data_IF_352947636360
#
_entry.id   IF_352947636360
#
_cell.length_a   1.000
_cell.length_b   1.000
_cell.length_c   1.000
_cell.angle_alpha   90.00
_cell.angle_beta   90.00
_cell.angle_gamma   90.00
#
_symmetry.space_group_name_H-M   'P 1'
#
loop_
_entity.id
_entity.type
_entity.pdbx_description
1 polymer ?
#
# COMPACT_ATOMS: atom_id res chain seq x y z
N UNK A 1 9.02 22.33 18.13
CA UNK A 1 8.04 21.76 17.81
C UNK A 1 6.84 23.01 17.77
N UNK A 2 5.36 23.19 16.92
CA UNK A 2 4.67 23.94 17.15
C UNK A 2 3.35 23.50 17.20
N UNK A 3 1.81 24.36 17.47
CA UNK A 3 1.01 23.78 17.90
C UNK A 3 0.09 22.70 17.25
N UNK A 4 0.40 22.62 15.93
CA UNK A 4 0.05 21.61 14.71
C UNK A 4 1.17 20.41 15.08
N UNK A 5 2.08 20.38 15.09
CA UNK A 5 2.86 19.60 15.52
C UNK A 5 3.12 18.68 16.83
N UNK A 6 2.32 19.08 17.68
CA UNK A 6 2.20 18.64 19.17
C UNK A 6 0.90 17.95 18.71
N UNK A 7 0.19 18.49 18.43
CA UNK A 7 -1.39 17.91 18.19
C UNK A 7 -1.56 16.31 17.13
N UNK A 8 -0.64 16.75 16.29
CA UNK A 8 -0.50 15.67 15.54
C UNK A 8 0.20 15.01 16.23
N UNK A 9 1.51 14.95 16.73
CA UNK A 9 1.75 13.58 17.69
C UNK A 9 1.83 13.06 18.68
N UNK A 10 0.72 14.01 19.24
CA UNK A 10 -0.32 13.08 20.48
C UNK A 10 -1.14 12.51 19.80
N UNK A 11 -1.73 12.91 19.22
CA UNK A 11 -3.11 11.66 18.03
C UNK A 11 -2.38 10.64 17.68
N UNK A 12 -1.06 10.96 16.77
CA UNK A 12 0.02 9.81 16.15
C UNK A 12 -0.24 8.83 17.86
N UNK A 13 0.62 9.38 18.75
CA UNK A 13 1.22 8.07 20.03
C UNK A 13 0.12 7.54 20.33
N UNK A 14 -1.34 8.01 20.20
CA UNK A 14 -2.45 7.24 20.67
C UNK A 14 -2.79 5.69 19.91
N UNK A 15 -2.60 6.54 18.35
CA UNK A 15 -2.68 5.00 17.80
C UNK A 15 -2.02 4.23 17.59
N UNK A 16 -0.53 4.67 17.78
CA UNK A 16 0.58 3.66 18.16
C UNK A 16 0.69 2.56 19.10
N UNK A 17 -0.13 3.34 20.36
CA UNK A 17 -0.52 2.31 21.92
C UNK A 17 -1.22 0.89 21.08
N UNK A 18 -1.95 1.24 20.26
CA UNK A 18 -3.06 0.25 20.16
C UNK A 18 -1.81 -0.95 18.67
N UNK A 19 -1.84 -2.02 19.04
CA UNK A 19 -1.41 -3.17 18.18
C UNK A 19 -2.32 -3.38 17.36
N UNK A 20 -1.69 -3.03 16.00
CA UNK A 20 -2.44 -3.44 14.90
C UNK A 20 -1.80 -4.23 13.24
N UNK A 21 -0.06 -4.85 14.41
CA UNK A 21 0.04 -5.68 12.96
C UNK A 21 -0.66 -6.73 12.31
N UNK A 22 -0.11 -7.05 11.02
CA UNK A 22 -0.92 -7.92 9.76
C UNK A 22 -0.72 -8.87 10.17
N UNK A 23 -1.13 -10.32 9.74
CA UNK A 23 -0.82 -11.60 9.92
C UNK A 23 -1.27 -11.85 8.86
N UNK A 24 0.15 -12.05 7.86
CA UNK A 24 0.18 -12.76 6.29
C UNK A 24 -0.18 -14.28 6.45
N UNK A 25 -0.40 -15.21 7.47
CA UNK A 25 -0.74 -16.15 7.37
C UNK A 25 -2.30 -16.88 7.93
N UNK A 26 -3.15 -15.83 8.11
CA UNK A 26 -4.34 -15.64 8.25
C UNK A 26 -4.91 -15.43 7.70
N UNK A 27 -6.06 -16.39 7.12
CA UNK A 27 -7.03 -16.34 5.88
C UNK A 27 -8.52 -15.23 6.30
N UNK A 28 -8.60 -14.73 7.27
CA UNK A 28 -9.82 -14.08 7.56
C UNK A 28 -9.28 -12.76 7.70
N UNK A 29 -10.52 -11.81 7.01
CA UNK A 29 -9.77 -10.64 7.44
C UNK A 29 -10.91 -9.37 8.59
N UNK A 30 -10.36 -8.73 9.50
CA UNK A 30 -8.94 -8.02 9.72
C UNK A 30 -8.08 -9.54 10.31
N UNK A 31 -6.96 -9.66 10.25
CA UNK A 31 -6.03 -11.03 10.09
C UNK A 31 -5.59 -11.15 11.91
N UNK A 32 -5.91 -10.06 12.40
CA UNK A 32 -5.62 -9.39 13.37
C UNK A 32 -6.68 -8.81 14.50
N UNK A 33 -7.13 -8.91 15.05
CA UNK A 33 -7.83 -8.02 16.31
C UNK A 33 -7.50 -6.83 16.51
N UNK A 34 -6.49 -6.59 17.04
CA UNK A 34 -5.57 -5.04 17.06
C UNK A 34 -6.32 -3.82 15.96
N UNK A 35 -6.45 -4.52 14.51
CA UNK A 35 -6.74 -3.47 13.30
C UNK A 35 -8.08 -3.12 14.11
N UNK A 36 -9.29 -4.11 14.23
CA UNK A 36 -10.54 -3.52 14.67
C UNK A 36 -10.76 -2.86 16.14
N UNK A 37 -9.65 -3.07 16.96
CA UNK A 37 -9.49 -2.10 18.22
C UNK A 37 -9.29 -0.33 17.49
N UNK A 38 -8.47 -0.64 16.98
CA UNK A 38 -8.27 0.84 15.94
C UNK A 38 -9.61 1.52 15.64
N UNK A 39 -9.80 0.42 14.34
CA UNK A 39 -10.95 0.59 13.89
C UNK A 39 -11.83 1.54 15.12
N UNK A 40 -12.38 0.69 15.91
CA UNK A 40 -13.14 1.43 17.00
C UNK A 40 -12.90 2.48 17.88
N UNK A 41 -12.18 2.39 17.80
CA UNK A 41 -11.32 3.64 18.41
C UNK A 41 -11.51 5.02 17.76
N UNK A 42 -11.18 5.06 16.45
CA UNK A 42 -11.75 6.05 15.26
C UNK A 42 -12.64 6.21 14.84
N UNK A 43 -13.64 5.14 15.23
CA UNK A 43 -15.56 5.24 15.11
C UNK A 43 -15.62 6.53 16.08
N UNK A 44 -15.27 5.72 17.17
CA UNK A 44 -15.88 6.96 18.27
C UNK A 44 -15.40 8.67 18.65
N UNK A 45 -14.04 8.28 18.16
CA UNK A 45 -13.71 9.93 17.52
C UNK A 45 -14.20 10.52 16.37
N UNK A 46 -14.49 9.88 15.46
CA UNK A 46 -15.47 10.51 14.32
C UNK A 46 -16.95 10.92 14.55
N UNK A 47 -17.36 9.82 15.46
CA UNK A 47 -18.86 10.33 16.42
C UNK A 47 -18.62 11.76 16.67
N UNK A 48 -17.76 11.42 17.70
CA UNK A 48 -17.37 13.24 18.55
C UNK A 48 -17.14 14.46 18.12
N UNK A 49 -16.76 13.90 16.69
CA UNK A 49 -16.68 15.30 15.65
C UNK A 49 -17.94 15.45 14.86
N UNK A 50 -19.10 14.76 14.95
CA UNK A 50 -20.25 15.31 14.58
C UNK A 50 -20.32 14.22 12.98
N UNK A 51 -19.09 13.57 12.38
CA UNK A 51 -19.39 12.66 11.34
C UNK A 51 -20.67 11.85 11.34
N UNK A 52 -21.11 11.43 10.29
CA UNK A 52 -22.45 10.60 9.55
C UNK A 52 -22.46 9.19 9.44
N UNK A 53 -23.17 8.33 9.51
CA UNK A 53 -22.41 7.13 8.93
C UNK A 53 -21.52 6.00 9.29
N UNK A 54 -21.44 6.85 10.33
CA UNK A 54 -19.96 5.84 11.14
C UNK A 54 -20.39 4.29 11.43
N UNK A 55 -20.10 4.04 10.64
CA UNK A 55 -19.83 2.35 10.48
C UNK A 55 -19.04 1.12 10.41
N UNK A 56 -18.75 0.60 11.40
CA UNK A 56 -17.93 -0.29 11.15
C UNK A 56 -18.28 -1.98 10.36
N UNK A 57 -18.01 -2.42 9.45
CA UNK A 57 -18.06 -3.62 9.19
C UNK A 57 -17.72 -4.85 9.63
N UNK A 58 -18.15 -5.96 9.37
CA UNK A 58 -17.91 -7.31 10.00
C UNK A 58 -15.83 -7.67 9.59
N UNK A 59 -15.74 -7.47 8.53
CA UNK A 59 -14.42 -7.16 8.43
C UNK A 59 -13.77 -6.10 8.98
N UNK A 60 -13.69 -5.16 9.72
CA UNK A 60 -13.64 -4.23 10.39
C UNK A 60 -13.27 -3.02 9.46
N UNK A 61 -13.70 -2.47 8.32
CA UNK A 61 -13.41 -1.79 7.60
C UNK A 61 -14.91 -0.15 8.04
N UNK A 62 -13.55 0.63 8.64
CA UNK A 62 -14.47 2.15 9.56
C UNK A 62 -15.30 2.47 8.21
N UNK A 63 -16.46 2.77 7.83
CA UNK A 63 -16.43 4.25 7.22
C UNK A 63 -17.45 5.69 7.74
N UNK A 64 -17.10 6.57 7.20
CA UNK A 64 -18.24 7.65 8.27
C UNK A 64 -18.11 8.89 6.71
N UNK A 65 -18.94 9.67 6.92
CA UNK A 65 -18.88 10.87 6.00
C UNK A 65 -19.14 12.21 7.22
N UNK A 66 -18.22 12.91 6.68
CA UNK A 66 -18.56 14.61 7.18
C UNK A 66 -19.05 15.15 6.02
N UNK A 67 -21.05 15.79 6.07
CA UNK A 67 -21.39 16.80 5.78
C UNK A 67 -20.46 18.31 4.83
N UNK A 68 -20.92 18.05 3.62
CA UNK A 68 -20.23 19.35 3.15
C UNK A 68 -21.26 20.68 3.16
N UNK A 69 -21.16 21.58 2.69
CA UNK A 69 -21.80 22.77 3.10
C UNK A 69 -21.93 23.37 1.64
N UNK A 70 -21.11 22.76 0.37
CA UNK A 70 -21.20 23.02 -0.82
C UNK A 70 -21.76 21.61 -1.79
N UNK A 71 -23.00 21.42 -2.16
CA UNK A 71 -23.47 20.43 -2.37
C UNK A 71 -22.59 20.00 -3.86
N UNK A 72 -22.68 21.31 -4.38
CA UNK A 72 -22.18 21.40 -5.74
C UNK A 72 -20.61 20.88 -6.09
N UNK A 73 -19.76 20.88 -5.19
CA UNK A 73 -18.21 20.59 -4.97
C UNK A 73 -18.51 19.58 -5.03
N UNK A 74 -16.81 18.36 -6.08
CA UNK A 74 -16.92 16.98 -5.60
C UNK A 74 -17.41 16.41 -4.56
N UNK A 75 -17.44 15.26 -4.09
CA UNK A 75 -17.42 14.06 -3.17
C UNK A 75 -16.28 13.47 -3.04
N UNK A 76 -15.30 13.86 -2.03
CA UNK A 76 -14.07 13.41 -1.96
C UNK A 76 -13.84 12.67 -1.13
N UNK A 77 -12.90 11.71 -1.34
CA UNK A 77 -12.53 9.60 -0.38
C UNK A 77 -11.08 10.48 0.19
N UNK A 78 -11.26 10.25 1.34
CA UNK A 78 -9.64 9.77 2.23
C UNK A 78 -9.42 8.33 2.49
N UNK A 79 -8.86 7.37 1.92
CA UNK A 79 -9.03 6.07 2.52
C UNK A 79 -7.15 5.75 3.29
N UNK A 80 -7.01 5.49 4.40
CA UNK A 80 -5.99 4.74 5.10
C UNK A 80 -5.94 3.35 5.69
N UNK A 81 -5.09 2.69 5.57
CA UNK A 81 -5.17 1.24 5.90
C UNK A 81 -4.82 1.62 7.51
N UNK A 82 -4.83 0.40 8.46
CA UNK A 82 -5.57 0.24 10.32
C UNK A 82 -3.43 -0.30 10.54
N UNK A 83 -3.48 -1.44 9.61
CA UNK A 83 -2.43 -2.42 9.95
C UNK A 83 -1.09 -1.68 9.79
N UNK A 84 0.14 -2.73 10.22
CA UNK A 84 1.58 -2.11 10.44
C UNK A 84 1.84 -3.29 9.87
N UNK A 85 3.12 -3.50 9.10
CA UNK A 85 3.61 -4.88 8.57
C UNK A 85 4.39 -5.63 9.65
N UNK A 86 4.21 -6.92 9.62
CA UNK A 86 5.17 -7.85 10.29
C UNK A 86 6.55 -7.99 9.41
N UNK A 87 7.81 -7.46 9.93
CA UNK A 87 9.30 -7.85 9.14
C UNK A 87 9.78 -8.65 9.99
N UNK A 88 9.47 -9.09 11.58
CA UNK A 88 9.98 -9.88 12.25
C UNK A 88 10.56 -9.15 13.39
N UNK A 89 10.04 -7.87 13.79
CA UNK A 89 10.25 -7.23 14.66
C UNK A 89 9.16 -7.44 15.73
N UNK A 90 9.53 -6.62 16.76
CA UNK A 90 8.23 -6.37 18.25
C UNK A 90 6.96 -6.04 17.46
N UNK A 91 5.54 -6.05 17.51
CA UNK A 91 4.47 -5.47 16.92
C UNK A 91 3.92 -4.62 18.24
N UNK A 92 4.81 -4.28 19.25
CA UNK A 92 4.80 -3.06 20.08
C UNK A 92 5.67 -2.25 20.20
N UNK A 93 4.67 -0.70 19.90
CA UNK A 93 5.88 0.29 18.90
C UNK A 93 6.04 1.18 20.70
N UNK A 94 6.91 1.84 20.43
CA UNK A 94 7.30 2.30 21.73
C UNK A 94 8.00 4.14 21.02
N UNK A 95 7.29 4.70 20.61
CA UNK A 95 7.51 5.85 19.95
C UNK A 95 8.36 6.89 21.04
N UNK A 96 9.27 7.92 20.67
CA UNK A 96 10.38 8.62 20.91
C UNK A 96 10.23 9.87 19.79
N UNK A 97 10.25 11.05 20.58
CA UNK A 97 10.95 12.42 19.52
C UNK A 97 12.06 12.69 20.30
N UNK A 98 12.76 12.68 19.57
CA UNK A 98 13.88 12.75 19.40
C UNK A 98 14.60 14.26 18.43
N UNK A 99 15.26 15.25 18.98
CA UNK A 99 16.15 16.54 17.97
C UNK A 99 17.02 15.40 17.02
N UNK A 100 17.20 15.75 16.20
CA UNK A 100 18.23 15.29 14.39
C UNK A 100 19.13 16.19 14.36
N UNK A 101 20.34 16.32 14.57
CA UNK A 101 21.38 17.49 14.57
C UNK A 101 22.80 16.74 13.54
N UNK A 102 22.05 15.71 12.84
CA UNK A 102 22.95 15.27 11.77
C UNK A 102 23.82 14.31 12.05
N UNK A 103 23.79 13.33 13.62
CA UNK A 103 24.49 13.07 13.96
C UNK A 103 24.54 11.64 14.42
N UNK A 104 25.04 10.54 14.99
CA UNK A 104 24.18 9.08 15.00
C UNK A 104 23.39 9.56 16.65
N UNK A 105 22.03 8.99 16.73
CA UNK A 105 21.15 9.19 17.43
C UNK A 105 21.04 7.84 17.76
N UNK A 106 21.29 7.54 19.59
CA UNK A 106 21.16 6.67 20.28
C UNK A 106 19.76 6.17 20.31
N UNK A 107 18.78 5.29 19.27
CA UNK A 107 17.37 4.98 20.10
C UNK A 107 17.42 3.56 20.83
N UNK A 108 17.86 3.15 21.37
CA UNK A 108 17.75 2.26 22.50
C UNK A 108 19.29 2.03 23.37
N UNK A 109 19.98 2.77 24.73
CA UNK A 109 21.02 2.09 24.88
C UNK A 109 21.12 0.66 25.58
N UNK A 110 19.87 0.19 25.84
CA UNK A 110 19.83 -1.35 26.23
C UNK A 110 20.34 -2.54 25.09
N UNK A 111 19.88 -2.19 23.87
CA UNK A 111 20.19 -3.18 22.81
C UNK A 111 20.93 -2.67 22.13
N UNK A 112 21.57 -1.35 22.36
CA UNK A 112 22.49 -0.87 21.46
C UNK A 112 22.20 -0.25 20.37
N UNK A 113 21.07 -0.07 20.06
CA UNK A 113 20.46 0.29 18.91
C UNK A 113 20.67 1.96 18.67
N UNK A 114 21.61 2.24 17.16
CA UNK A 114 21.92 3.31 16.89
C UNK A 114 21.12 3.82 15.26
N UNK A 115 20.86 4.97 15.26
CA UNK A 115 19.83 5.62 13.88
C UNK A 115 21.48 6.28 13.26
N UNK A 116 22.16 5.47 12.79
CA UNK A 116 23.30 6.27 12.35
C UNK A 116 23.42 6.96 10.80
N UNK A 117 24.20 8.43 11.05
CA UNK A 117 23.49 9.41 10.00
C UNK A 117 24.34 8.96 8.69
N UNK A 118 25.36 7.76 8.55
CA UNK A 118 26.20 7.54 7.39
C UNK A 118 25.35 6.44 6.61
N UNK A 119 24.18 6.15 7.58
CA UNK A 119 23.27 4.55 6.79
C UNK A 119 22.31 5.20 6.64
N UNK A 120 22.23 6.59 7.12
CA UNK A 120 20.44 6.82 6.59
C UNK A 120 20.71 8.61 5.93
N UNK A 121 21.26 8.25 4.83
CA UNK A 121 21.69 9.72 4.23
C UNK A 121 20.33 10.28 3.76
N UNK A 122 19.20 9.78 3.99
CA UNK A 122 17.80 10.58 3.85
C UNK A 122 17.00 11.35 4.91
N UNK A 123 18.03 11.74 5.97
CA UNK A 123 17.55 11.93 7.30
C UNK A 123 18.30 13.28 7.14
N UNK A 124 19.54 13.68 6.40
CA UNK A 124 19.98 14.86 5.96
C UNK A 124 19.07 16.01 5.75
N UNK A 125 18.03 16.12 5.27
CA UNK A 125 17.23 17.41 4.78
C UNK A 125 16.45 17.62 6.23
N UNK A 126 16.63 16.82 7.11
CA UNK A 126 15.76 16.72 8.71
C UNK A 126 16.93 17.42 9.57
N UNK A 127 18.06 18.01 9.09
CA UNK A 127 19.16 17.85 10.26
C UNK A 127 18.07 19.41 11.13
N UNK A 128 18.02 19.54 12.69
CA UNK A 128 17.29 20.73 13.31
C UNK A 128 15.98 20.29 13.39
N UNK A 129 15.36 19.28 12.68
CA UNK A 129 14.14 18.53 13.16
C UNK A 129 13.55 18.21 13.90
N UNK A 130 12.53 18.14 14.94
CA UNK A 130 12.11 16.89 16.18
C UNK A 130 11.74 16.12 14.89
N UNK A 131 12.24 14.64 15.19
CA UNK A 131 11.70 13.59 14.72
C UNK A 131 11.04 12.46 15.62
N UNK A 132 10.07 11.94 15.03
CA UNK A 132 9.60 10.57 15.89
C UNK A 132 10.20 9.43 15.58
N UNK A 133 10.54 8.71 16.11
CA UNK A 133 11.08 7.18 16.36
C UNK A 133 10.75 6.32 16.59
N UNK A 134 10.85 5.34 16.23
CA UNK A 134 10.68 3.66 17.70
C UNK A 134 11.79 3.70 18.65
N UNK A 135 11.49 2.92 19.98
CA UNK A 135 13.25 2.47 20.05
C UNK A 135 13.94 1.41 19.80
N UNK A 136 13.75 1.12 17.92
CA UNK A 136 14.91 0.65 17.20
C UNK A 136 14.18 -1.32 17.55
N UNK A 137 13.22 -1.07 18.30
CA UNK A 137 13.08 -3.16 18.72
C UNK A 137 11.62 -2.93 17.73
N UNK A 138 10.82 -2.14 17.13
CA UNK A 138 9.77 -1.92 15.94
C UNK A 138 9.86 -1.32 15.24
N UNK A 139 9.09 -1.56 14.19
CA UNK A 139 8.78 -0.14 12.98
C UNK A 139 8.05 0.70 14.15
N UNK A 140 8.13 1.88 13.23
CA UNK A 140 7.66 2.63 14.06
C UNK A 140 6.03 2.90 13.45
N UNK A 141 5.07 2.32 12.53
CA UNK A 141 4.37 2.44 12.44
C UNK A 141 3.56 3.63 11.68
N UNK A 142 4.39 4.27 10.77
CA UNK A 142 4.15 5.71 10.57
C UNK A 142 3.34 5.24 9.17
N UNK A 143 3.74 3.94 8.93
CA UNK A 143 3.07 3.59 7.38
C UNK A 143 2.29 2.93 8.19
N UNK A 144 0.23 2.60 8.41
CA UNK A 144 -0.14 4.29 7.26
C UNK A 144 -0.78 4.93 9.09
N UNK A 145 -0.35 4.70 10.29
CA UNK A 145 -0.85 5.27 11.27
C UNK A 145 -0.55 7.01 11.52
N UNK A 146 0.27 7.69 10.52
CA UNK A 146 0.29 8.53 10.50
C UNK A 146 -0.41 9.57 9.55
N UNK A 147 -1.15 8.59 8.29
CA UNK A 147 -2.36 9.15 7.42
C UNK A 147 -3.13 8.82 8.43
N UNK A 148 -3.42 8.16 9.24
CA UNK A 148 -4.66 7.71 9.68
C UNK A 148 -4.91 9.14 10.84
N UNK A 149 -3.95 9.36 11.70
CA UNK A 149 -3.71 10.39 12.11
C UNK A 149 -3.81 12.30 11.38
N UNK A 150 -3.68 11.79 10.25
CA UNK A 150 -3.85 13.14 9.40
C UNK A 150 -5.40 13.11 8.55
N UNK A 151 -6.19 12.59 8.93
CA UNK A 151 -7.49 12.33 8.01
C UNK A 151 -8.11 12.64 9.41
N UNK A 152 -7.90 12.66 10.78
CA UNK A 152 -8.62 12.04 11.65
C UNK A 152 -8.45 14.02 12.28
N UNK A 153 -7.09 14.44 11.98
CA UNK A 153 -7.12 16.07 12.26
C UNK A 153 -7.65 16.28 11.54
N UNK A 154 -7.89 16.19 10.08
CA UNK A 154 -8.30 17.00 8.85
C UNK A 154 -9.62 16.96 9.27
N UNK A 155 -10.37 15.96 10.16
CA UNK A 155 -12.01 15.70 10.37
C UNK A 155 -12.40 16.22 11.38
N UNK A 156 -11.36 16.44 12.47
CA UNK A 156 -11.44 17.75 13.71
C UNK A 156 -11.53 18.98 13.13
N UNK A 157 -10.31 19.40 12.53
CA UNK A 157 -10.47 20.65 12.18
C UNK A 157 -11.45 21.01 10.90
N UNK A 158 -11.72 20.55 10.33
CA UNK A 158 -12.88 20.89 9.37
C UNK A 158 -14.02 21.32 9.78
N UNK A 159 -14.82 20.74 10.90
CA UNK A 159 -15.81 21.03 11.52
C UNK A 159 -15.68 22.55 11.86
N UNK A 160 -14.08 23.44 11.96
CA UNK A 160 -14.54 25.15 12.29
C UNK A 160 -13.76 25.84 10.75
N UNK A 161 -13.61 24.93 9.62
CA UNK A 161 -13.29 25.08 8.28
C UNK A 161 -13.80 27.27 8.39
N UNK A 162 -12.94 27.70 7.39
CA UNK A 162 -13.24 29.17 6.93
C UNK A 162 -13.74 29.11 5.39
N UNK A 163 -14.08 27.95 4.99
CA UNK A 163 -13.98 27.52 3.57
C UNK A 163 -15.02 26.58 3.45
N UNK A 164 -15.58 26.71 2.37
CA UNK A 164 -16.92 25.75 1.71
C UNK A 164 -16.15 24.15 1.19
N UNK A 165 -16.75 23.16 1.40
CA UNK A 165 -16.32 21.93 1.15
C UNK A 165 -17.87 20.97 0.44
N UNK A 166 -17.01 19.79 -0.65
CA UNK A 166 -18.32 19.41 -0.77
C UNK A 166 -18.54 17.58 0.91
N UNK A 167 -18.80 16.85 0.58
CA UNK A 167 -18.83 15.69 1.05
C UNK A 167 -17.87 15.25 1.33
N UNK A 168 -17.02 14.68 2.69
CA UNK A 168 -15.79 13.70 2.25
C UNK A 168 -16.14 12.77 3.36
N UNK A 169 -15.68 11.39 2.81
CA UNK A 169 -15.98 10.24 2.87
C UNK A 169 -14.67 9.83 3.48
N UNK A 170 -14.54 8.96 4.86
CA UNK A 170 -13.26 8.54 4.96
C UNK A 170 -13.48 6.91 4.62
N UNK A 171 -12.52 6.18 4.59
CA UNK A 171 -12.56 4.86 4.96
C UNK A 171 -10.85 4.28 6.06
N UNK A 172 -11.23 3.29 6.77
CA UNK A 172 -10.32 3.23 7.45
C UNK A 172 -10.26 1.17 7.06
N UNK A 173 -9.41 1.00 6.18
CA UNK A 173 -9.30 -0.52 5.60
C UNK A 173 -7.99 -1.15 6.32
N UNK A 174 -8.52 -2.83 7.17
CA UNK A 174 -7.61 -3.49 6.96
C UNK A 174 -6.63 -4.25 6.38
N UNK A 175 -5.49 -4.86 6.65
CA UNK A 175 -4.95 -5.72 6.11
C UNK A 175 -4.38 -5.30 4.14
N UNK A 176 -3.97 -3.90 4.72
CA UNK A 176 -3.32 -3.61 3.39
C UNK A 176 -1.86 -4.06 3.22
N UNK A 177 -0.84 -4.23 4.16
CA UNK A 177 0.56 -4.70 3.62
C UNK A 177 0.64 -6.51 3.49
N UNK A 178 -0.97 -7.22 3.65
CA UNK A 178 -0.78 -8.45 3.22
C UNK A 178 -1.68 -8.66 2.03
N UNK A 179 -1.48 -7.80 0.75
CA UNK A 179 -1.90 -7.63 -0.08
C UNK A 179 -3.27 -7.29 -0.21
N UNK A 180 -3.83 -5.84 0.43
CA UNK A 180 -5.27 -4.63 -0.05
C UNK A 180 -6.08 -5.17 0.25
N UNK A 181 -6.05 -6.18 1.35
CA UNK A 181 -7.35 -7.40 1.32
C UNK A 181 -8.34 -6.09 1.82
N UNK A 182 -8.46 -5.43 2.63
CA UNK A 182 -9.46 -4.06 3.01
C UNK A 182 -10.22 -3.99 1.78
N UNK A 183 -9.60 -3.15 0.77
CA UNK A 183 -9.73 -2.39 -0.12
C UNK A 183 -10.62 -2.90 -1.48
N UNK A 184 -9.97 -4.25 -1.68
CA UNK A 184 -10.25 -5.18 -2.32
C UNK A 184 -12.02 -5.75 -2.06
N UNK A 185 -12.27 -5.47 -0.56
CA UNK A 185 -13.59 -6.03 -0.08
C UNK A 185 -14.47 -4.85 0.34
N UNK A 186 -14.08 -4.09 0.34
CA UNK A 186 -14.78 -2.29 0.95
C UNK A 186 -15.84 -2.21 -0.42
N UNK A 187 -17.32 -1.96 0.54
CA UNK A 187 -18.63 -1.46 0.07
C UNK A 187 -18.82 -0.68 -0.53
N UNK A 188 -18.12 0.09 -1.75
CA UNK A 188 -17.93 1.38 -2.97
C UNK A 188 -19.64 1.77 -2.39
N UNK A 189 -20.48 1.07 -1.89
CA UNK A 189 -22.09 1.97 -2.16
C UNK A 189 -22.28 2.88 -0.68
N UNK A 190 -21.51 2.42 -0.07
CA UNK A 190 -20.97 3.31 1.68
C UNK A 190 -19.96 3.95 0.95
N UNK A 191 -19.11 3.95 0.16
CA UNK A 191 -18.12 5.13 0.12
C UNK A 191 -18.43 6.32 -1.41
N UNK A 192 -19.61 7.11 -1.35
CA UNK A 192 -20.13 7.56 -2.99
C UNK A 192 -19.30 8.55 -2.67
N UNK A 193 -18.19 8.76 -3.36
CA UNK A 193 -17.07 9.72 -3.86
C UNK A 193 -16.94 9.78 -5.18
N UNK A 194 -16.66 11.17 -5.79
CA UNK A 194 -15.88 11.56 -7.75
C UNK A 194 -14.69 10.61 -7.47
N UNK A 195 -14.05 11.27 -6.75
CA UNK A 195 -12.78 10.21 -6.64
C UNK A 195 -12.08 10.29 -5.21
N UNK A 196 -11.15 9.72 -5.09
CA UNK A 196 -10.12 9.50 -3.60
C UNK A 196 -9.04 9.77 -3.55
N UNK A 197 -8.60 9.80 -2.52
CA UNK A 197 -6.94 9.95 -2.06
C UNK A 197 -6.60 9.21 -0.88
N UNK A 198 -5.12 8.20 -1.35
CA UNK A 198 -4.56 7.02 -0.31
C UNK A 198 -3.18 8.50 0.45
N UNK A 199 -3.50 8.59 1.38
CA UNK A 199 -1.89 9.36 2.27
C UNK A 199 -0.81 8.32 2.63
N UNK A 200 0.10 7.64 1.44
CA UNK A 200 0.68 6.06 1.56
C UNK A 200 1.79 6.14 0.75
N UNK A 201 2.57 7.68 0.90
CA UNK A 201 3.47 7.43 0.11
C UNK A 201 4.76 7.83 1.57
N UNK A 202 5.78 7.71 1.01
CA UNK A 202 6.88 8.21 2.13
C UNK A 202 7.57 9.32 2.36
N UNK A 203 8.65 9.91 1.70
CA UNK A 203 8.99 11.37 1.55
C UNK A 203 8.24 12.43 1.28
N UNK A 204 8.25 13.70 1.66
CA UNK A 204 7.75 14.45 1.57
C UNK A 204 7.99 15.10 0.32
N UNK A 205 6.88 15.62 -0.89
CA UNK A 205 6.13 15.45 -2.00
C UNK A 205 6.24 14.33 -2.85
N UNK A 206 6.29 13.02 -2.65
CA UNK A 206 6.36 12.14 -2.91
C UNK A 206 5.07 12.15 -4.18
N UNK A 207 4.36 11.91 -4.86
CA UNK A 207 2.87 11.68 -5.67
C UNK A 207 3.21 10.46 -6.38
N UNK A 208 2.16 9.22 -6.32
CA UNK A 208 1.94 8.01 -7.23
C UNK A 208 0.49 8.16 -8.00
N UNK A 209 0.47 8.07 -8.98
CA UNK A 209 -1.14 8.28 -9.75
C UNK A 209 -0.34 7.00 -10.72
N UNK A 210 0.43 6.71 -11.00
CA UNK A 210 0.49 5.48 -11.89
C UNK A 210 1.38 4.13 -11.22
N UNK A 211 0.63 3.23 -11.30
CA UNK A 211 1.46 1.76 -10.54
C UNK A 211 1.58 0.40 -11.63
N UNK A 212 2.33 -0.50 -10.94
CA UNK A 212 1.75 -1.85 -12.05
C UNK A 212 0.23 -2.33 -12.14
N UNK A 213 -0.32 -2.95 -13.25
CA UNK A 213 -0.68 -3.85 -13.64
C UNK A 213 -0.35 -5.26 -12.76
N UNK A 214 -1.50 -5.78 -12.40
CA UNK A 214 -0.86 -7.27 -11.68
C UNK A 214 -1.76 -8.31 -11.99
N UNK A 215 -0.84 -9.62 -12.10
CA UNK A 215 -1.87 -11.17 -12.44
C UNK A 215 -0.70 -11.44 -11.49
N UNK A 216 -1.40 -12.85 -10.69
CA UNK A 216 -1.04 -13.73 -10.36
C UNK A 216 -1.19 -15.14 -11.18
N UNK A 217 -0.45 -16.36 -11.38
CA UNK A 217 -0.24 -16.88 -12.21
C UNK A 217 0.01 -18.17 -11.14
N UNK A 218 -0.66 -19.55 -11.66
CA UNK A 218 -0.72 -20.81 -10.72
C UNK A 218 -0.86 -21.60 -12.15
N UNK A 219 0.58 -22.23 -11.81
CA UNK A 219 0.59 -23.15 -13.17
C UNK A 219 1.08 -24.74 -12.19
N UNK A 220 0.07 -26.15 -12.46
CA UNK A 220 0.00 -27.06 -11.23
C UNK A 220 0.29 -28.01 -12.70
N UNK A 221 1.39 -28.97 -12.40
CA UNK A 221 1.51 -30.23 -13.51
C UNK A 221 1.52 -30.97 -13.02
N UNK A 222 0.83 -32.55 -13.82
CA UNK A 222 1.09 -33.73 -13.14
C UNK A 222 2.03 -35.03 -14.46
N UNK A 223 2.69 -35.39 -13.26
CA UNK A 223 3.99 -36.07 -13.95
C UNK A 223 3.04 -37.53 -13.86
N UNK A 224 4.02 -38.61 -13.69
CA UNK A 224 3.89 -40.06 -13.88
C UNK A 224 5.11 -40.97 -13.14
N UNK A 225 4.46 -41.77 -12.00
CA UNK A 225 5.61 -42.05 -11.27
C UNK A 225 5.93 -43.49 -11.54
N UNK A 226 7.35 -43.78 -11.70
CA UNK A 226 7.71 -45.17 -11.59
C UNK A 226 8.87 -45.22 -11.13
N UNK A 227 9.24 -46.70 -10.75
CA UNK A 227 10.11 -47.15 -9.86
C UNK A 227 11.39 -47.01 -10.88
N UNK A 228 12.54 -46.68 -10.66
CA UNK A 228 14.02 -46.02 -11.32
C UNK A 228 14.07 -47.05 -12.19
N UNK A 229 14.03 -48.41 -11.69
CA UNK A 229 14.76 -49.92 -12.48
C UNK A 229 13.53 -50.16 -13.87
N UNK A 230 12.48 -49.51 -13.45
CA UNK A 230 11.75 -49.56 -14.65
C UNK A 230 10.80 -48.16 -15.27
N UNK A 231 11.46 -46.97 -14.87
CA UNK A 231 11.23 -45.82 -15.78
C UNK A 231 11.59 -45.26 -17.22
N UNK A 232 11.92 -45.92 -18.10
CA UNK A 232 12.02 -46.23 -19.56
C UNK A 232 11.23 -45.95 -20.38
N UNK A 233 10.45 -45.43 -20.73
CA UNK A 233 8.92 -44.80 -21.15
C UNK A 233 8.34 -44.54 -20.60
N UNK A 234 8.45 -44.93 -19.30
CA UNK A 234 7.24 -44.89 -18.43
C UNK A 234 6.82 -43.67 -17.51
N UNK A 235 8.01 -43.09 -16.90
CA UNK A 235 8.51 -42.44 -16.16
C UNK A 235 8.18 -40.40 -16.63
N UNK A 236 7.27 -39.62 -16.08
CA UNK A 236 7.08 -38.42 -16.76
C UNK A 236 7.58 -37.43 -15.57
N UNK A 237 8.41 -36.92 -15.50
CA UNK A 237 9.42 -35.94 -14.01
C UNK A 237 8.58 -34.68 -14.47
N UNK A 238 7.62 -34.11 -13.66
CA UNK A 238 7.01 -32.73 -13.77
C UNK A 238 8.14 -31.46 -13.56
N UNK A 239 9.23 -32.07 -12.34
CA UNK A 239 10.18 -31.14 -12.33
C UNK A 239 10.78 -30.75 -13.38
N UNK A 240 10.89 -31.61 -14.15
CA UNK A 240 11.67 -30.91 -16.00
C UNK A 240 10.71 -30.54 -16.77
N UNK A 241 9.37 -30.54 -16.20
CA UNK A 241 8.29 -30.03 -17.36
C UNK A 241 8.33 -28.96 -17.21
N UNK A 242 8.53 -28.44 -15.55
CA UNK A 242 8.31 -27.20 -14.87
C UNK A 242 9.77 -26.24 -15.09
N UNK A 243 11.29 -27.02 -15.48
CA UNK A 243 12.08 -26.16 -16.06
C UNK A 243 12.02 -26.15 -17.16
N UNK A 244 11.43 -26.73 -18.05
CA UNK A 244 11.37 -26.19 -19.37
C UNK A 244 10.39 -24.94 -19.47
N UNK A 245 9.33 -24.99 -18.50
CA UNK A 245 8.09 -23.78 -18.93
C UNK A 245 8.79 -22.26 -18.03
N UNK A 246 9.57 -22.52 -17.36
CA UNK A 246 10.69 -21.37 -16.76
C UNK A 246 11.69 -21.25 -17.42
N UNK A 247 12.27 -22.27 -18.61
CA UNK A 247 12.65 -21.82 -19.34
C UNK A 247 12.27 -21.24 -20.87
N UNK A 248 11.14 -20.75 -20.90
CA UNK A 248 10.29 -20.28 -21.70
C UNK A 248 10.52 -18.54 -21.75
N UNK A 249 10.75 -18.33 -20.38
CA UNK A 249 10.87 -16.96 -19.97
C UNK A 249 12.20 -15.90 -20.31
N UNK A 250 12.04 -14.47 -20.74
CA UNK A 250 13.99 -14.16 -20.43
C UNK A 250 13.97 -13.66 -19.43
N UNK A 251 15.39 -14.22 -19.15
CA UNK A 251 16.17 -13.96 -17.88
C UNK A 251 16.32 -12.61 -17.54
N UNK A 252 16.04 -12.04 -18.23
CA UNK A 252 16.59 -10.08 -17.54
C UNK A 252 15.15 -9.48 -17.91
N UNK A 253 13.87 -10.08 -17.91
CA UNK A 253 12.39 -9.40 -17.80
C UNK A 253 12.28 -10.05 -16.29
N UNK A 254 12.83 -9.74 -15.57
CA UNK A 254 12.52 -10.40 -13.89
C UNK A 254 12.81 -8.88 -13.19
N UNK A 255 12.07 -9.20 -11.88
CA UNK A 255 12.30 -8.08 -10.84
C UNK A 255 13.95 -7.13 -10.91
N UNK A 256 15.02 -8.07 -10.48
CA UNK A 256 16.52 -7.39 -10.08
C UNK A 256 16.90 -7.68 -11.40
N UNK A 257 16.29 -7.37 -12.91
CA UNK A 257 16.92 -6.46 -13.80
C UNK A 257 16.19 -5.70 -14.76
N UNK A 258 15.29 -4.95 -14.08
CA UNK A 258 14.31 -4.24 -14.42
C UNK A 258 14.13 -2.95 -13.49
N UNK A 259 14.11 -1.71 -13.86
CA UNK A 259 13.66 -0.63 -13.21
C UNK A 259 12.75 0.29 -13.89
N UNK A 260 12.21 1.74 -13.15
CA UNK A 260 11.10 2.64 -13.19
C UNK A 260 10.19 1.69 -14.14
N UNK A 261 9.96 1.82 -15.29
CA UNK A 261 8.81 1.34 -16.11
C UNK A 261 8.73 0.45 -16.39
N UNK A 262 9.44 -0.84 -16.11
CA UNK A 262 9.66 -1.55 -17.15
C UNK A 262 9.18 -2.72 -16.24
N UNK A 263 7.98 -3.75 -17.20
CA UNK A 263 7.23 -4.52 -16.11
C UNK A 263 8.19 -6.00 -16.53
N UNK A 264 7.48 -7.22 -15.94
CA UNK A 264 8.46 -8.26 -15.75
C UNK A 264 7.63 -9.48 -15.41
N UNK A 265 8.37 -10.96 -15.58
CA UNK A 265 8.11 -11.79 -15.10
C UNK A 265 8.69 -12.24 -14.25
N UNK A 266 7.88 -13.02 -12.50
CA UNK A 266 8.15 -13.47 -11.30
C UNK A 266 7.89 -14.52 -11.17
N UNK A 267 9.02 -15.77 -10.82
CA UNK A 267 8.65 -16.65 -10.53
C UNK A 267 8.88 -16.73 -9.14
N UNK A 268 7.79 -16.90 -8.31
CA UNK A 268 7.83 -16.46 -6.89
C UNK A 268 7.76 -17.73 -5.80
N UNK A 269 6.86 -19.47 -6.30
CA UNK A 269 7.49 -20.35 -5.49
C UNK A 269 7.04 -21.53 -6.52
N UNK A 270 8.15 -22.64 -6.29
CA UNK A 270 8.19 -23.58 -6.88
C UNK A 270 8.37 -24.92 -6.22
N UNK A 271 7.21 -25.38 -5.87
CA UNK A 271 7.43 -26.79 -5.10
C UNK A 271 6.91 -28.16 -5.82
N UNK A 272 7.74 -28.84 -5.85
CA UNK A 272 7.80 -30.38 -6.72
C UNK A 272 8.30 -31.38 -6.29
N UNK A 273 7.65 -32.52 -6.63
CA UNK A 273 8.34 -33.85 -6.33
C UNK A 273 8.18 -34.77 -7.48
N UNK A 274 8.50 -36.38 -7.81
CA UNK A 274 8.60 -36.89 -9.11
C UNK A 274 6.58 -37.60 -9.56
N UNK A 275 5.48 -37.18 -8.14
CA UNK A 275 4.37 -36.92 -8.85
C UNK A 275 3.59 -35.57 -9.29
N UNK A 276 4.04 -34.26 -8.92
CA UNK A 276 3.40 -33.11 -9.31
C UNK A 276 4.68 -32.03 -9.06
N UNK A 277 4.19 -30.99 -9.37
CA UNK A 277 5.19 -29.53 -9.60
C UNK A 277 4.14 -28.81 -10.07
N UNK A 278 4.06 -27.36 -8.56
CA UNK A 278 3.07 -26.50 -8.75
C UNK A 278 4.29 -25.39 -8.76
N UNK A 279 3.84 -24.43 -9.58
CA UNK A 279 4.45 -23.25 -9.76
C UNK A 279 3.72 -21.69 -9.85
N UNK A 280 4.25 -20.75 -8.92
CA UNK A 280 3.67 -19.44 -8.24
C UNK A 280 4.56 -18.18 -9.22
N UNK A 281 3.87 -17.65 -9.80
CA UNK A 281 4.61 -16.49 -10.50
C UNK A 281 3.38 -15.60 -10.58
N UNK A 282 4.03 -14.08 -10.91
CA UNK A 282 3.80 -12.80 -10.78
C UNK A 282 4.04 -12.13 -12.80
N UNK A 283 3.12 -11.57 -12.89
CA UNK A 283 3.23 -10.37 -13.76
C UNK A 283 3.23 -8.88 -13.35
N UNK A 284 4.09 -8.49 -13.68
CA UNK A 284 3.59 -6.90 -13.35
C UNK A 284 4.18 -5.87 -15.02
N UNK A 285 2.93 -5.35 -15.20
CA UNK A 285 3.55 -3.95 -16.03
C UNK A 285 2.43 -2.70 -16.13
N UNK A 286 3.48 -1.41 -16.09
CA UNK A 286 2.78 -0.39 -16.29
C UNK A 286 1.48 -0.30 -17.05
N UNK A 287 1.87 -0.85 -18.98
CA UNK A 287 1.13 -0.34 -19.94
C UNK A 287 0.13 -1.99 -20.18
N UNK A 288 -1.26 -1.12 -20.45
CA UNK A 288 -2.48 -2.54 -19.71
C UNK A 288 -2.42 -3.08 -21.44
N UNK A 289 -1.45 -2.87 -22.47
CA UNK A 289 -1.93 -3.46 -23.92
C UNK A 289 -0.01 -4.70 -23.66
N UNK A 290 1.05 -4.18 -23.02
CA UNK A 290 2.04 -4.91 -22.56
C UNK A 290 2.06 -5.92 -21.45
N UNK A 291 1.00 -5.83 -20.35
CA UNK A 291 0.02 -6.55 -19.65
C UNK A 291 -0.34 -7.86 -20.44
N UNK A 292 -1.63 -7.22 -21.19
CA UNK A 292 -2.21 -8.23 -21.52
C UNK A 292 -1.27 -9.23 -22.84
N UNK A 293 -0.24 -8.69 -23.37
CA UNK A 293 0.77 -9.54 -24.24
C UNK A 293 1.65 -10.63 -23.28
N UNK A 294 1.95 -10.37 -22.12
CA UNK A 294 2.36 -10.95 -21.45
C UNK A 294 1.77 -11.95 -20.72
N UNK A 295 0.37 -11.14 -20.67
CA UNK A 295 -0.81 -12.94 -20.09
C UNK A 295 -1.04 -14.40 -21.73
N UNK A 296 -1.00 -12.81 -22.57
CA UNK A 296 -0.55 -14.39 -23.80
C UNK A 296 0.46 -15.09 -24.01
N UNK A 297 1.71 -14.26 -23.89
CA UNK A 297 3.06 -15.21 -23.75
C UNK A 297 2.92 -16.31 -22.74
N UNK A 298 2.11 -16.25 -21.42
CA UNK A 298 2.12 -17.50 -20.46
C UNK A 298 1.09 -18.75 -21.51
N UNK A 299 0.18 -18.23 -21.67
CA UNK A 299 -0.86 -18.62 -22.26
C UNK A 299 -0.13 -19.37 -23.75
N UNK A 300 0.66 -19.21 -24.73
CA UNK A 300 1.32 -19.74 -25.23
C UNK A 300 2.46 -20.57 -24.83
N UNK A 301 3.31 -20.39 -23.63
CA UNK A 301 4.39 -20.70 -23.31
C UNK A 301 3.51 -22.21 -22.83
N UNK A 302 2.28 -22.34 -22.35
CA UNK A 302 1.91 -23.34 -21.77
C UNK A 302 1.51 -24.37 -23.03
N UNK A 303 0.77 -24.05 -24.07
CA UNK A 303 0.21 -24.55 -25.36
C UNK A 303 1.71 -24.83 -25.69
N UNK A 304 3.04 -24.64 -25.74
CA UNK A 304 4.41 -25.29 -26.25
C UNK A 304 4.88 -26.24 -25.04
N UNK A 305 4.42 -26.10 -24.05
CA UNK A 305 4.99 -27.31 -23.11
C UNK A 305 3.81 -28.00 -22.93
N UNK A 306 2.48 -28.29 -22.93
CA UNK A 306 1.77 -29.45 -23.71
C UNK A 306 1.94 -30.36 -24.69
N UNK A 307 2.39 -29.37 -25.92
CA UNK A 307 2.90 -29.83 -27.06
C UNK A 307 3.78 -30.95 -26.88
N UNK A 308 5.42 -30.17 -26.80
CA UNK A 308 6.56 -30.75 -25.93
C UNK A 308 6.12 -32.20 -24.96
N UNK A 309 4.95 -32.24 -24.08
CA UNK A 309 5.01 -32.94 -22.65
C UNK A 309 3.30 -33.72 -23.14
N UNK A 310 2.91 -34.12 -24.25
CA UNK A 310 1.84 -35.06 -24.21
C UNK A 310 0.95 -35.78 -23.23
N UNK A 311 1.84 -36.12 -22.38
CA UNK A 311 1.74 -37.46 -21.43
C UNK A 311 1.50 -36.49 -20.13
N UNK A 312 2.06 -35.50 -19.72
CA UNK A 312 1.80 -34.26 -18.68
C UNK A 312 0.38 -33.60 -18.84
N UNK A 313 -0.17 -33.73 -17.17
CA UNK A 313 -1.58 -32.74 -17.32
C UNK A 313 -0.97 -31.68 -16.76
N UNK A 314 -1.21 -30.21 -17.52
CA UNK A 314 -0.94 -28.96 -17.33
C UNK A 314 -1.76 -28.24 -17.42
N UNK A 315 -2.07 -27.38 -16.10
CA UNK A 315 -3.22 -26.46 -15.73
C UNK A 315 -2.84 -25.39 -15.08
N UNK A 316 -3.32 -24.14 -15.89
CA UNK A 316 -3.11 -22.83 -15.57
C UNK A 316 -3.87 -22.09 -15.33
N UNK A 317 -3.99 -21.27 -13.60
CA UNK A 317 -4.79 -20.52 -13.11
C UNK A 317 -3.97 -19.03 -13.56
N UNK A 318 -4.97 -17.71 -14.55
CA UNK A 318 -4.27 -16.89 -14.09
C UNK A 318 -5.24 -15.81 -13.64
N UNK A 319 -5.02 -14.96 -12.80
CA UNK A 319 -5.68 -14.11 -11.71
C UNK A 319 -5.20 -12.68 -11.59
N UNK A 320 -6.12 -11.56 -12.29
CA UNK A 320 -6.03 -10.51 -11.83
C UNK A 320 -6.10 -10.02 -10.37
N UNK A 321 -5.18 -8.74 -9.92
CA UNK A 321 -4.37 -8.26 -8.96
C UNK A 321 -5.21 -7.00 -8.28
N UNK A 322 -4.81 -6.37 -9.18
CA UNK A 322 -5.34 -5.03 -9.89
C UNK A 322 -4.97 -4.09 -10.94
N UNK A 323 -5.33 -2.65 -10.97
CA UNK A 323 -5.13 -2.72 -12.55
C UNK A 323 -4.14 -1.04 -12.03
N UNK A 324 -3.53 -0.55 -13.16
CA UNK A 324 -2.52 0.51 -12.88
C UNK A 324 -3.49 1.97 -12.30
N UNK A 325 -3.05 2.68 -11.61
CA UNK A 325 -4.22 4.26 -11.24
C UNK A 325 -4.71 4.69 -12.37
N UNK A 326 -3.51 4.86 -13.27
CA UNK A 326 -3.46 5.76 -14.76
C UNK A 326 -4.52 5.00 -15.41
N UNK A 327 -4.67 3.69 -15.50
CA UNK A 327 -5.91 3.02 -16.67
C UNK A 327 -7.27 3.57 -16.16
N UNK A 328 -7.26 3.95 -14.69
CA UNK A 328 -8.80 4.92 -14.44
C UNK A 328 -8.52 6.00 -14.79
N UNK A 329 -7.83 6.89 -15.28
CA UNK A 329 -7.80 8.09 -15.77
C UNK A 329 -8.35 8.35 -17.29
N UNK A 330 -9.98 8.58 -16.91
CA UNK A 330 -10.27 9.22 -18.00
C UNK A 330 -10.29 10.45 -18.51
N UNK A 331 -11.03 11.09 -18.83
CA UNK A 331 -10.24 12.66 -19.12
C UNK A 331 -10.70 13.77 -18.29
N UNK A 332 -10.60 13.42 -16.77
CA UNK A 332 -11.08 14.14 -15.77
C UNK A 332 -9.63 13.83 -15.14
N UNK A 333 -8.74 14.76 -15.01
CA UNK A 333 -7.44 14.81 -14.09
C UNK A 333 -7.85 15.34 -12.53
N UNK A 334 -9.07 15.59 -12.26
CA UNK A 334 -9.02 16.61 -11.40
C UNK A 334 -8.46 16.51 -10.23
N UNK A 335 -8.49 15.29 -9.78
CA UNK A 335 -7.90 14.50 -8.23
C UNK A 335 -6.47 14.41 -8.38
N UNK A 336 -5.76 14.69 -9.15
CA UNK A 336 -4.35 14.48 -9.33
C UNK A 336 -4.09 15.97 -9.35
N UNK A 337 -4.84 16.91 -10.20
CA UNK A 337 -4.33 18.36 -10.50
C UNK A 337 -4.66 19.14 -9.06
N UNK A 338 -5.31 18.85 -8.36
CA UNK A 338 -5.13 19.11 -7.00
C UNK A 338 -5.25 18.62 -5.73
N UNK A 339 -3.93 17.51 -6.38
CA UNK A 339 -2.40 17.44 -5.19
C UNK A 339 -1.57 18.47 -5.88
N UNK A 340 -1.53 18.48 -6.84
CA UNK A 340 -0.22 19.37 -7.44
C UNK A 340 -0.58 20.71 -7.24
N UNK A 341 -1.40 20.74 -7.33
CA UNK A 341 -2.19 22.83 -6.70
C UNK A 341 -2.10 23.04 -5.33
N UNK A 342 -2.38 21.80 -4.48
CA UNK A 342 -1.89 22.11 -3.23
C UNK A 342 -0.39 21.84 -2.73
N UNK A 343 0.49 20.84 -3.44
CA UNK A 343 1.76 20.96 -2.97
C UNK A 343 2.29 22.32 -3.72
N UNK A 344 1.86 22.96 -4.88
CA UNK A 344 2.25 24.39 -5.01
C UNK A 344 1.87 25.18 -4.30
N UNK A 345 0.65 25.14 -3.66
CA UNK A 345 0.07 26.24 -2.30
C UNK A 345 1.24 26.46 -1.63
N UNK A 346 1.29 25.04 -0.86
CA UNK A 346 2.56 24.44 0.32
C UNK A 346 3.29 24.12 -0.02
N UNK A 347 4.09 25.14 -1.22
CA UNK A 347 5.56 25.10 -1.39
C UNK A 347 6.62 23.85 -1.06
N UNK A 348 5.94 22.71 -1.63
CA UNK A 348 6.36 21.39 -1.35
C UNK A 348 6.95 21.20 -3.09
N UNK A 349 7.51 20.69 -3.31
CA UNK A 349 8.24 20.32 -4.77
C UNK A 349 7.76 18.47 -5.11
N UNK A 350 6.96 18.30 -5.93
CA UNK A 350 6.40 16.98 -6.35
C UNK A 350 7.81 16.69 -6.73
N UNK A 351 7.53 15.04 -6.16
CA UNK A 351 8.64 13.79 -6.73
C UNK A 351 7.67 13.04 -6.76
N UNK A 352 6.70 12.76 -8.79
CA UNK A 352 6.13 11.81 -9.23
C UNK A 352 6.87 10.00 -8.94
N UNK A 353 6.36 9.43 -8.38
CA UNK A 353 6.70 8.03 -8.61
C UNK A 353 6.06 6.76 -9.33
N UNK A 354 6.54 6.32 -10.44
CA UNK A 354 6.14 5.28 -10.94
C UNK A 354 5.95 3.98 -10.14
N UNK A 355 5.41 3.73 -9.61
CA UNK A 355 4.82 3.17 -8.33
C UNK A 355 5.11 1.43 -8.91
N UNK A 356 6.17 0.87 -8.87
CA UNK A 356 6.67 -0.73 -8.80
C UNK A 356 6.04 -1.81 -8.07
N UNK A 357 4.95 -1.78 -7.63
CA UNK A 357 3.52 -2.58 -6.78
C UNK A 357 2.56 -2.25 -7.08
N UNK A 358 1.63 -2.25 -5.77
CA UNK A 358 0.16 -1.68 -6.02
C UNK A 358 -0.30 -1.13 -4.55
N UNK A 359 -0.92 -0.04 -4.60
CA UNK A 359 -1.92 0.42 -3.62
C UNK A 359 -3.20 0.10 -3.51
N UNK A 360 -4.32 0.76 -1.96
CA UNK A 360 -4.97 0.70 -1.69
C UNK A 360 -6.15 1.29 -3.09
N UNK A 361 -5.24 2.52 -3.26
CA UNK A 361 -5.52 2.78 -4.64
C UNK A 361 -6.15 2.45 -5.60
N UNK A 362 -4.43 1.45 -5.74
CA UNK A 362 -5.01 0.52 -7.55
C UNK A 362 -5.92 -0.01 -7.10
N UNK A 363 -6.32 -0.76 -6.18
CA UNK A 363 -7.58 -1.70 -6.16
C UNK A 363 -9.10 -1.11 -5.85
N UNK A 364 -9.10 0.28 -5.78
CA UNK A 364 -10.34 0.88 -5.66
C UNK A 364 -10.73 1.78 -6.92
N UNK A 365 -9.10 2.13 -7.68
CA UNK A 365 -9.16 2.93 -9.05
C UNK A 365 -9.54 1.49 -9.81
N UNK A 366 -9.44 0.47 -10.15
CA UNK A 366 -9.99 -0.76 -10.76
C UNK A 366 -11.38 -0.98 -10.76
N UNK A 367 -11.88 -0.96 -9.37
CA UNK A 367 -13.63 -0.62 -8.93
C UNK A 367 -14.31 0.47 -9.42
N UNK A 368 -13.73 1.43 -10.11
CA UNK A 368 -14.09 2.65 -10.38
C UNK A 368 -14.11 3.88 -9.62
N UNK A 369 -13.24 3.99 -8.80
CA UNK A 369 -12.70 5.27 -8.03
C UNK A 369 -11.56 5.46 -8.24
N UNK A 370 -11.17 6.52 -8.74
CA UNK A 370 -9.70 7.08 -9.16
C UNK A 370 -9.39 7.53 -7.37
N UNK A 371 -8.02 6.57 -7.57
CA UNK A 371 -7.41 7.06 -6.17
C UNK A 371 -6.18 7.07 -6.47
N UNK A 372 -5.68 8.35 -6.95
CA UNK A 372 -4.15 8.76 -6.34
C UNK A 372 -3.45 8.48 -4.75
N UNK A 373 -2.22 9.02 -5.16
CA UNK A 373 -1.46 8.56 -3.49
C UNK A 373 -0.77 9.77 -3.39
N UNK A 374 -0.84 10.14 -2.21
CA UNK A 374 0.79 11.25 -1.78
C UNK A 374 1.49 11.39 -0.51
N UNK A 375 2.32 11.60 -0.25
CA UNK A 375 3.24 11.55 1.22
C UNK A 375 2.48 11.42 2.36
N UNK A 376 3.15 10.90 2.83
CA UNK A 376 2.72 10.67 4.65
C UNK A 376 3.60 11.89 5.11
N UNK A 377 5.11 11.61 4.80
CA UNK A 377 6.07 12.66 5.51
C UNK A 377 7.18 11.33 5.97
N UNK A 378 6.94 10.15 6.35
CA UNK A 378 7.87 9.41 6.45
C UNK A 378 8.75 8.54 6.38
N UNK A 379 9.96 8.13 6.49
CA UNK A 379 11.06 7.71 5.59
C UNK A 379 11.24 6.33 6.37
N UNK A 380 11.84 5.14 5.65
CA UNK A 380 12.87 3.89 5.83
C UNK A 380 11.13 3.36 6.40
N UNK A 381 10.29 3.13 5.98
CA UNK A 381 8.77 2.22 5.96
C UNK A 381 9.11 0.92 5.67
N UNK A 382 8.90 0.19 6.97
CA UNK A 382 9.13 -1.23 6.99
C UNK A 382 10.46 -1.68 7.96
N UNK A 383 10.97 -0.58 8.43
CA UNK A 383 12.45 -1.12 9.13
C UNK A 383 12.11 -0.06 10.62
N UNK A 384 13.30 -1.29 11.44
CA UNK A 384 13.25 -0.55 12.69
C UNK A 384 13.88 0.53 12.73
N UNK A 385 14.52 1.75 11.63
CA UNK A 385 14.91 2.94 11.23
C UNK A 385 13.89 3.48 10.62
N UNK A 386 12.79 3.15 10.56
CA UNK A 386 11.42 4.16 10.41
C UNK A 386 11.27 4.89 10.93
N UNK A 387 11.14 6.84 10.33
CA UNK A 387 10.97 7.93 11.33
C UNK A 387 10.29 8.49 10.84
N UNK A 388 9.93 9.56 11.35
CA UNK A 388 8.83 10.26 11.11
C UNK A 388 9.04 11.96 11.36
N UNK A 389 9.77 13.01 10.04
CA UNK A 389 9.79 13.86 11.13
C UNK A 389 8.55 14.98 11.08
N UNK A 390 8.84 15.44 12.23
CA UNK A 390 7.19 16.70 12.13
C UNK A 390 6.73 17.41 11.23
N UNK A 391 8.05 18.30 10.62
CA UNK A 391 7.79 19.41 9.42
C UNK A 391 6.91 18.48 8.49
N UNK A 392 7.71 17.08 8.10
CA UNK A 392 7.09 16.51 6.83
C UNK A 392 5.50 16.38 7.66
N UNK A 393 5.50 15.51 8.46
CA UNK A 393 3.96 15.34 9.16
C UNK A 393 2.89 16.61 8.55
N UNK A 394 3.17 18.16 9.46
CA UNK A 394 2.54 18.92 9.34
C UNK A 394 2.43 19.41 8.12
N UNK A 395 3.46 19.09 7.11
CA UNK A 395 3.13 19.15 5.75
C UNK A 395 2.41 18.53 4.84
N UNK A 396 1.93 17.30 5.22
CA UNK A 396 1.25 16.00 4.64
C UNK A 396 -0.39 16.98 5.19
N UNK A 397 -0.57 16.99 6.54
CA UNK A 397 -1.50 17.79 7.26
C UNK A 397 -1.97 18.95 5.87
N UNK A 398 -1.68 20.26 5.92
CA UNK A 398 -1.64 21.23 5.34
C UNK A 398 -1.79 20.75 3.88
N UNK A 399 -1.13 19.91 3.00
CA UNK A 399 -1.81 19.60 1.57
C UNK A 399 -2.90 18.92 1.83
N UNK A 400 -3.39 18.31 2.81
CA UNK A 400 -5.00 17.37 2.59
C UNK A 400 -5.88 18.34 3.09
N UNK A 401 -5.62 19.65 3.70
CA UNK A 401 -6.27 20.74 4.06
C UNK A 401 -6.53 21.58 2.87
N UNK A 402 -5.86 21.94 2.10
CA UNK A 402 -5.68 22.27 0.93
C UNK A 402 -6.71 21.77 -0.24
N UNK A 403 -6.19 20.61 -0.47
CA UNK A 403 -7.28 19.60 -1.45
C UNK A 403 -8.69 19.80 -0.99
N UNK A 404 -9.29 20.26 0.30
CA UNK A 404 -10.32 19.90 0.85
C UNK A 404 -11.00 21.67 0.34
N UNK A 405 -10.32 22.58 0.69
CA UNK A 405 -10.50 24.30 0.07
C UNK A 405 -10.41 24.41 -1.39
N UNK A 406 -9.50 23.31 -2.20
CA UNK A 406 -9.54 23.28 -3.51
C UNK A 406 -10.82 23.07 -3.92
N UNK A 407 -11.01 21.87 -3.59
CA UNK A 407 -12.50 20.60 -3.81
C UNK A 407 -13.61 22.12 -3.80
N UNK A 408 -13.82 22.84 -2.55
CA UNK A 408 -14.67 24.11 -2.16
C UNK A 408 -14.96 24.90 -3.61
N UNK A 409 -13.49 25.00 -4.33
CA UNK A 409 -13.83 26.07 -5.22
C UNK A 409 -14.50 25.62 -6.74
N UNK A 410 -14.25 24.64 -6.80
CA UNK A 410 -14.73 23.75 -7.82
C UNK A 410 -16.45 23.84 -7.76
#
# INVERSE_FOLDING_TARGET
MNELGKQLEQRFYRYLAIESQSDAASTIVPSTEGQRELAKLLAQELESYGLKDVYIDDHAILYAMRPGNKPSAPKIGFVTHLDTVDVGLSPIIKPQTLKYEGNDLCLNEKENIWFKAAEHPEAAPYVGDDIIFSDGTSVLGADNKAAVTVVMELMNKLQYADFDCGDIYVAFVPDEEIGLRGSKIMDLSRFNVDFAYTIDCCALGEVVYETFNAASIEVSIKGITAHPMSAKNVLLNPIRVAHDFIGCFDRFDTPEHTEHREGYFYVTDLIANPDNAKIKMAIRDFDRHSFAARKRFIEQSIDLIKARHPRAKIECNIVDVYSNISDSLGDDRTAIDLIFDALKIQEVEPKVIPMRGGTDGSALSARGILTPNYFTGALNFHSCFEFLPIRSFEKSYLVSETICRLVGKK
#
